data_IF_273315543991
#
_entry.id   IF_273315543991
#
_cell.length_a   1.000
_cell.length_b   1.000
_cell.length_c   1.000
_cell.angle_alpha   90.00
_cell.angle_beta   90.00
_cell.angle_gamma   90.00
#
_symmetry.space_group_name_H-M   'P 1'
#
loop_
_entity.id
_entity.type
_entity.pdbx_description
1 polymer ?
#
# COMPACT_ATOMS: atom_id res chain seq x y z
N UNK A 1 23.33 -10.14 -18.94
CA UNK A 1 22.65 -10.89 -20.46
C UNK A 1 22.69 -12.11 -20.58
N UNK A 2 24.11 -12.50 -20.59
CA UNK A 2 24.67 -13.71 -20.83
C UNK A 2 24.37 -15.11 -19.73
N UNK A 3 24.10 -14.93 -18.37
CA UNK A 3 23.26 -15.43 -17.46
C UNK A 3 22.19 -15.74 -17.73
N UNK A 4 21.21 -14.66 -17.99
CA UNK A 4 20.12 -14.53 -18.23
C UNK A 4 19.66 -15.50 -19.41
N UNK A 5 20.56 -15.57 -20.62
CA UNK A 5 20.46 -15.72 -21.88
C UNK A 5 20.64 -17.93 -21.28
N UNK A 6 21.21 -18.04 -20.71
CA UNK A 6 21.57 -19.35 -20.23
C UNK A 6 20.40 -20.19 -19.63
N UNK A 7 19.24 -19.14 -19.00
CA UNK A 7 19.01 -19.97 -17.56
C UNK A 7 17.37 -19.82 -18.72
N UNK A 8 17.02 -19.35 -19.56
CA UNK A 8 16.28 -19.28 -20.60
C UNK A 8 15.09 -19.39 -19.78
N UNK A 9 15.03 -18.12 -19.02
CA UNK A 9 13.87 -17.60 -18.23
C UNK A 9 12.57 -17.18 -19.10
N UNK A 10 11.55 -17.60 -18.79
CA UNK A 10 10.30 -18.17 -19.37
C UNK A 10 9.02 -17.54 -18.52
N UNK A 11 8.30 -16.73 -18.78
CA UNK A 11 7.18 -16.62 -18.01
C UNK A 11 5.81 -17.24 -19.18
N UNK A 12 4.47 -17.82 -18.67
CA UNK A 12 3.46 -18.10 -19.46
C UNK A 12 2.68 -16.43 -19.79
N UNK A 13 2.29 -16.15 -21.30
CA UNK A 13 1.82 -15.41 -21.21
C UNK A 13 -0.10 -15.30 -21.62
N UNK A 14 -0.60 -16.42 -22.21
CA UNK A 14 -1.52 -17.03 -22.50
C UNK A 14 -2.33 -17.69 -21.51
N UNK A 15 -2.32 -16.67 -19.72
CA UNK A 15 -2.73 -16.89 -18.79
C UNK A 15 -3.48 -15.75 -17.69
N UNK A 16 -4.38 -15.38 -17.21
CA UNK A 16 -4.45 -14.51 -16.55
C UNK A 16 -3.15 -13.66 -15.80
N UNK A 17 -3.35 -12.93 -15.83
CA UNK A 17 -2.53 -11.94 -15.10
C UNK A 17 -2.02 -11.84 -13.77
N UNK A 18 -0.63 -11.87 -12.89
CA UNK A 18 -0.28 -12.12 -11.84
C UNK A 18 1.15 -11.29 -11.89
N UNK A 19 1.29 -10.49 -10.75
CA UNK A 19 2.41 -9.41 -10.50
C UNK A 19 2.41 -8.76 -9.24
N UNK A 20 2.91 -7.87 -9.25
CA UNK A 20 3.38 -7.55 -8.08
C UNK A 20 2.99 -5.91 -8.19
N UNK A 21 2.65 -5.18 -7.28
CA UNK A 21 2.36 -3.72 -6.68
C UNK A 21 3.83 -3.12 -6.63
N UNK A 22 4.39 -2.08 -7.41
CA UNK A 22 5.77 -1.60 -7.13
C UNK A 22 5.70 -0.38 -6.56
N UNK A 23 5.05 0.76 -6.74
CA UNK A 23 4.67 1.38 -5.68
C UNK A 23 3.05 2.07 -6.21
N UNK A 24 2.22 2.73 -5.19
CA UNK A 24 0.85 3.16 -5.48
C UNK A 24 1.18 5.10 -4.92
N UNK A 25 0.21 5.34 -5.49
CA UNK A 25 -0.25 6.71 -5.37
C UNK A 25 -1.79 7.01 -5.41
N UNK A 26 -2.35 8.38 -4.83
CA UNK A 26 -3.65 8.89 -4.74
C UNK A 26 -3.21 10.06 -5.97
N UNK A 27 -4.01 10.08 -6.89
CA UNK A 27 -3.74 10.99 -8.07
C UNK A 27 -5.18 12.13 -8.01
N UNK A 28 -5.13 13.31 -8.32
CA UNK A 28 -6.02 14.19 -7.66
C UNK A 28 -7.44 13.67 -8.52
N UNK A 29 -6.90 13.67 -9.72
CA UNK A 29 -7.82 13.58 -10.78
C UNK A 29 -8.36 11.83 -10.99
N UNK A 30 -7.15 11.20 -11.33
CA UNK A 30 -7.53 9.70 -11.52
C UNK A 30 -7.67 8.68 -10.04
N UNK A 31 -7.70 9.33 -8.94
CA UNK A 31 -7.88 8.53 -8.14
C UNK A 31 -6.64 7.57 -7.87
N UNK A 32 -7.26 6.56 -7.25
CA UNK A 32 -5.72 5.33 -7.06
C UNK A 32 -5.34 4.66 -8.25
N UNK A 33 -4.03 5.12 -8.13
CA UNK A 33 -2.84 4.77 -9.47
C UNK A 33 -2.12 3.88 -9.25
N UNK A 34 -1.70 2.55 -9.30
CA UNK A 34 -0.94 1.65 -9.03
C UNK A 34 -0.11 0.85 -9.74
N UNK A 35 1.41 1.08 -10.12
CA UNK A 35 1.92 0.61 -10.59
C UNK A 35 2.56 -0.86 -10.69
N UNK A 36 2.48 -1.01 -11.52
CA UNK A 36 2.53 -2.83 -11.49
C UNK A 36 3.67 -3.39 -12.31
N UNK A 37 4.22 -4.47 -11.60
CA UNK A 37 5.28 -5.18 -12.52
C UNK A 37 4.24 -6.63 -13.10
N UNK A 38 3.93 -6.91 -14.18
CA UNK A 38 3.49 -8.10 -14.76
C UNK A 38 4.43 -9.08 -14.54
N UNK A 39 4.55 -10.15 -14.02
CA UNK A 39 5.40 -11.58 -14.18
C UNK A 39 5.19 -12.72 -14.30
N UNK A 40 3.72 -12.80 -15.21
CA UNK A 40 3.40 -14.00 -15.48
C UNK A 40 1.82 -13.27 -16.08
N UNK A 41 1.07 -13.91 -17.42
CA UNK A 41 0.06 -13.71 -17.97
C UNK A 41 0.22 -12.58 -18.51
N UNK A 42 -1.16 -11.92 -19.16
CA UNK A 42 -1.27 -10.32 -19.48
C UNK A 42 -2.51 -10.52 -19.35
N UNK A 43 -2.09 -9.21 -18.65
CA UNK A 43 -3.12 -7.98 -18.24
C UNK A 43 -3.63 -6.71 -19.44
N UNK A 44 -5.31 -6.97 -19.24
CA UNK A 44 -5.70 -6.34 -20.05
C UNK A 44 -6.78 -5.24 -19.34
N UNK A 45 -6.77 -4.10 -20.53
CA UNK A 45 -7.79 -3.18 -19.76
C UNK A 45 -9.75 -3.94 -19.32
N UNK A 46 -10.12 -3.61 -18.64
CA UNK A 46 -11.29 -4.33 -18.59
C UNK A 46 -11.04 -5.87 -17.55
N UNK A 47 -9.90 -6.32 -17.19
CA UNK A 47 -9.78 -6.90 -16.50
C UNK A 47 -9.70 -6.46 -14.91
N UNK A 48 -10.59 -7.70 -14.20
CA UNK A 48 -10.99 -7.53 -12.72
C UNK A 48 -9.58 -8.09 -12.11
N UNK A 49 -9.09 -7.04 -10.73
CA UNK A 49 -7.50 -6.90 -10.47
C UNK A 49 -8.01 -7.22 -8.60
N UNK A 50 -7.40 -7.88 -8.51
CA UNK A 50 -7.40 -8.28 -7.02
C UNK A 50 -5.90 -7.54 -6.34
N UNK A 51 -5.35 -6.72 -5.79
CA UNK A 51 -4.24 -6.20 -5.30
C UNK A 51 -3.96 -6.35 -3.86
N UNK A 52 -3.83 -6.93 -3.30
CA UNK A 52 -3.86 -7.52 -1.68
C UNK A 52 -5.28 -7.34 -1.15
N UNK A 53 -5.78 -6.18 -0.41
CA UNK A 53 -6.81 -6.46 0.29
C UNK A 53 -7.64 -5.01 -0.68
N UNK A 54 -7.33 -5.19 -2.00
CA UNK A 54 -7.94 -3.77 -2.70
C UNK A 54 -8.02 -4.50 -4.43
N UNK A 55 -9.27 -4.40 -4.20
CA UNK A 55 -10.18 -4.67 -5.73
C UNK A 55 -9.83 -3.77 -6.45
N UNK A 56 -10.68 -4.02 -8.00
CA UNK A 56 -11.09 -2.96 -8.86
C UNK A 56 -11.26 -3.71 -10.17
N UNK A 57 -12.00 -2.56 -11.56
CA UNK A 57 -11.95 -3.02 -12.67
C UNK A 57 -10.84 -2.19 -13.48
N UNK A 58 -9.75 -2.62 -13.94
CA UNK A 58 -8.59 -1.68 -15.04
C UNK A 58 -9.20 -1.03 -15.90
N UNK A 59 -9.79 0.39 -15.62
CA UNK A 59 -10.12 1.67 -16.66
C UNK A 59 -9.49 1.80 -17.68
N UNK A 60 -8.23 2.02 -17.39
CA UNK A 60 -6.87 2.69 -18.02
C UNK A 60 -5.31 1.91 -17.14
N UNK A 61 -4.51 1.62 -18.88
CA UNK A 61 -3.29 1.35 -18.14
C UNK A 61 -2.22 2.09 -19.51
N UNK A 62 -1.43 3.14 -18.67
CA UNK A 62 -0.10 3.69 -19.06
C UNK A 62 1.17 2.78 -18.83
N UNK A 63 2.20 3.07 -20.12
CA UNK A 63 2.88 2.75 -19.75
C UNK A 63 4.36 3.68 -19.17
N UNK A 64 5.05 3.16 -19.42
CA UNK A 64 6.50 4.19 -18.78
C UNK A 64 7.02 4.85 -19.64
N UNK A 65 6.43 5.60 -20.31
CA UNK A 65 6.52 6.11 -21.57
C UNK A 65 4.97 7.27 -21.77
N UNK A 66 4.26 6.78 -20.65
CA UNK A 66 3.03 7.83 -20.51
C UNK A 66 2.33 7.58 -21.69
N UNK A 67 2.23 6.33 -22.42
CA UNK A 67 1.04 6.82 -23.28
C UNK A 67 0.05 5.61 -23.15
N UNK A 68 -1.27 5.78 -23.09
CA UNK A 68 -2.01 4.32 -22.97
C UNK A 68 -2.04 2.93 -24.00
N UNK A 69 -2.29 2.19 -22.42
CA UNK A 69 -1.94 0.86 -23.57
C UNK A 69 -3.21 -0.19 -23.17
N UNK A 70 -3.59 -0.91 -24.17
CA UNK A 70 -4.49 -2.08 -24.00
C UNK A 70 -4.12 -3.38 -23.25
N UNK A 71 -2.93 -3.81 -23.29
CA UNK A 71 -2.25 -5.16 -22.88
C UNK A 71 -0.82 -4.59 -22.06
N UNK A 72 -0.63 -6.06 -21.32
CA UNK A 72 0.61 -5.22 -20.78
C UNK A 72 0.94 -7.52 -20.44
N UNK A 73 2.01 -7.84 -21.18
CA UNK A 73 2.42 -8.99 -20.68
C UNK A 73 3.81 -8.99 -19.68
N UNK A 74 4.18 -10.02 -19.40
CA UNK A 74 5.21 -10.06 -18.69
C UNK A 74 6.62 -9.28 -18.50
N UNK A 75 6.44 -8.89 -17.44
CA UNK A 75 7.79 -7.95 -17.44
C UNK A 75 7.66 -6.35 -17.95
N UNK A 76 6.18 -6.55 -17.77
CA UNK A 76 6.50 -5.30 -18.24
C UNK A 76 5.83 -4.54 -17.56
N UNK A 77 6.36 -3.13 -16.65
CA UNK A 77 6.05 -2.36 -15.81
C UNK A 77 4.48 -1.71 -16.19
N UNK A 78 3.42 -1.16 -15.90
CA UNK A 78 2.05 -0.29 -16.06
C UNK A 78 1.61 0.20 -14.89
N UNK A 79 1.17 1.16 -14.65
CA UNK A 79 0.25 2.11 -14.16
C UNK A 79 -1.08 1.96 -14.20
N UNK A 80 -1.75 1.09 -13.41
CA UNK A 80 -2.91 1.17 -13.32
C UNK A 80 -4.22 1.77 -12.76
N UNK A 81 -5.20 2.11 -13.39
CA UNK A 81 -6.55 3.13 -13.00
C UNK A 81 -7.51 2.43 -12.65
N UNK A 82 -8.43 2.54 -11.96
CA UNK A 82 -9.90 1.74 -11.87
C UNK A 82 -10.13 1.01 -10.10
N UNK A 83 -8.65 1.02 -9.37
CA UNK A 83 -8.87 0.58 -7.74
C UNK A 83 -9.58 1.46 -7.12
N UNK A 84 -10.53 0.19 -5.82
CA UNK A 84 -10.90 0.89 -5.02
C UNK A 84 -9.86 1.53 -3.96
N UNK A 85 -8.88 1.31 -4.00
CA UNK A 85 -8.07 2.15 -2.51
C UNK A 85 -6.91 1.89 -3.39
N UNK A 86 -6.30 2.44 -2.65
CA UNK A 86 -4.48 2.49 -2.68
C UNK A 86 -4.16 1.36 -2.23
N UNK A 87 -3.72 0.13 -2.96
CA UNK A 87 -3.09 -0.92 -2.78
C UNK A 87 -1.50 -0.54 -1.64
N UNK A 88 -0.81 -1.48 -1.30
CA UNK A 88 0.05 -1.25 -0.34
C UNK A 88 1.45 -1.92 -1.65
N UNK A 89 2.32 -1.78 -1.44
CA UNK A 89 3.84 -1.95 -2.19
C UNK A 89 4.18 -3.49 -1.82
N UNK A 90 4.58 -3.78 -2.43
CA UNK A 90 5.08 -5.61 -2.43
C UNK A 90 3.72 -6.27 -2.19
N UNK A 91 2.44 -5.87 -2.69
CA UNK A 91 1.02 -6.59 -2.75
C UNK A 91 1.27 -7.57 -4.07
N UNK A 92 0.77 -8.71 -3.91
CA UNK A 92 0.62 -9.55 -5.48
C UNK A 92 -0.59 -9.17 -5.83
N UNK A 93 -0.55 -9.57 -7.01
CA UNK A 93 -1.98 -8.62 -8.10
C UNK A 93 -2.06 -9.76 -8.60
N UNK A 94 -3.10 -10.42 -8.74
CA UNK A 94 -4.07 -11.70 -9.45
C UNK A 94 -5.69 -10.75 -10.53
N UNK A 95 -5.28 -11.69 -11.72
CA UNK A 95 -6.53 -10.99 -12.82
C UNK A 95 -7.52 -12.35 -12.18
N UNK A 96 -8.95 -11.59 -11.82
CA UNK A 96 -9.84 -12.64 -11.75
C UNK A 96 -11.01 -12.65 -12.50
N UNK A 97 -11.87 -13.40 -12.84
CA UNK A 97 -12.91 -13.71 -13.69
C UNK A 97 -14.48 -12.58 -12.97
N UNK A 98 -14.07 -12.91 -11.94
CA UNK A 98 -15.85 -12.52 -11.24
C UNK A 98 -14.95 -11.38 -10.21
N UNK A 99 -15.95 -9.95 -10.57
CA UNK A 99 -15.54 -8.87 -9.60
C UNK A 99 -16.45 -9.19 -8.24
N UNK A 100 -17.51 -10.17 -8.39
CA UNK A 100 -18.10 -10.23 -6.63
C UNK A 100 -16.74 -11.21 -5.51
N UNK A 101 -16.17 -11.85 -6.77
CA UNK A 101 -15.51 -12.67 -5.97
C UNK A 101 -13.93 -12.00 -5.64
N UNK A 102 -13.74 -11.07 -6.19
CA UNK A 102 -12.58 -10.15 -6.07
C UNK A 102 -12.90 -9.33 -4.51
N UNK A 103 -14.03 -8.61 -4.61
CA UNK A 103 -14.69 -8.09 -3.81
C UNK A 103 -14.51 -8.77 -2.40
N UNK A 104 -15.56 -10.05 -2.53
CA UNK A 104 -15.45 -10.59 -0.84
C UNK A 104 -14.13 -11.37 -0.40
N UNK A 105 -13.01 -11.32 -1.61
CA UNK A 105 -11.39 -11.69 -1.22
C UNK A 105 -11.01 -10.59 -0.49
N UNK A 106 -11.29 -9.21 -0.67
CA UNK A 106 -10.63 -8.45 -0.52
C UNK A 106 -11.08 -8.27 0.69
N UNK A 107 -12.56 -8.01 1.17
CA UNK A 107 -12.95 -7.59 2.27
C UNK A 107 -13.09 -8.43 3.05
N UNK A 108 -12.60 -9.94 3.30
CA UNK A 108 -12.33 -10.98 4.18
C UNK A 108 -10.97 -10.72 4.20
N UNK A 109 -9.45 -10.03 3.46
CA UNK A 109 -8.66 -9.85 4.02
C UNK A 109 -8.44 -8.65 4.65
N UNK A 110 -9.19 -7.06 4.34
CA UNK A 110 -9.67 -6.21 5.40
C UNK A 110 -9.84 -6.40 6.52
N UNK A 111 -10.77 -7.34 7.03
CA UNK A 111 -10.90 -7.88 7.90
C UNK A 111 -9.95 -8.14 8.99
N UNK A 112 -9.40 -9.32 8.26
CA UNK A 112 -8.28 -10.10 8.50
C UNK A 112 -7.20 -8.81 9.24
N UNK A 113 -6.86 -8.43 8.32
CA UNK A 113 -5.63 -6.83 8.71
C UNK A 113 -6.28 -5.99 10.33
N UNK A 114 -7.46 -6.06 9.92
CA UNK A 114 -8.25 -4.91 10.61
C UNK A 114 -7.90 -5.78 12.11
N UNK A 115 -8.27 -6.69 12.20
CA UNK A 115 -8.24 -7.97 13.14
C UNK A 115 -6.77 -8.13 13.44
N UNK A 116 -5.67 -8.03 12.94
CA UNK A 116 -4.26 -7.87 13.48
C UNK A 116 -3.61 -7.04 13.97
N UNK A 117 -4.41 -5.49 13.56
CA UNK A 117 -3.77 -4.29 13.36
C UNK A 117 -4.71 -3.78 15.00
N UNK A 118 -5.30 -3.89 15.02
CA UNK A 118 -6.14 -4.20 16.61
C UNK A 118 -5.45 -5.22 17.58
N UNK A 119 -4.96 -5.75 17.38
CA UNK A 119 -4.62 -7.18 18.12
C UNK A 119 -3.25 -6.13 18.55
N UNK A 120 -2.52 -5.73 17.65
CA UNK A 120 -0.99 -5.43 18.00
C UNK A 120 -1.31 -3.40 18.96
N UNK A 121 -1.94 -3.08 18.44
CA UNK A 121 -2.47 -1.96 18.86
C UNK A 121 -2.69 -1.80 19.95
N UNK A 122 -3.23 -3.32 20.54
CA UNK A 122 -3.45 -3.44 22.74
C UNK A 122 -2.59 -4.56 23.14
N UNK A 123 -1.58 -5.02 22.05
CA UNK A 123 -0.67 -5.29 22.78
C UNK A 123 0.81 -4.39 23.64
N UNK A 124 0.72 -3.23 22.02
CA UNK A 124 0.93 -2.20 22.36
C UNK A 124 1.09 -1.28 23.91
N UNK A 125 -0.69 -1.21 23.35
CA UNK A 125 -1.50 0.25 24.73
C UNK A 125 -0.57 -0.50 26.07
N UNK A 126 -0.58 -2.10 26.00
CA UNK A 126 -0.22 -3.16 27.53
C UNK A 126 0.96 -2.66 28.21
N UNK A 127 1.64 -2.93 26.65
CA UNK A 127 3.24 -2.79 27.22
C UNK A 127 3.50 -1.35 27.36
N UNK A 128 2.80 -0.05 27.24
CA UNK A 128 3.35 1.02 27.26
C UNK A 128 2.52 1.13 28.57
N UNK A 129 1.30 0.66 28.90
CA UNK A 129 1.02 1.27 30.42
C UNK A 129 1.66 0.16 31.51
N UNK A 130 2.30 -0.68 30.90
CA UNK A 130 3.09 -0.79 32.12
C UNK A 130 4.41 -0.45 32.41
N UNK A 131 5.05 0.15 30.86
CA UNK A 131 6.38 0.88 31.14
C UNK A 131 6.37 1.85 31.89
N UNK A 132 5.13 2.84 31.61
CA UNK A 132 4.15 3.82 32.24
C UNK A 132 4.38 4.21 33.82
N UNK A 133 4.23 2.46 34.25
CA UNK A 133 3.83 2.52 36.20
C UNK A 133 5.66 2.01 36.47
N UNK A 134 6.45 2.18 35.42
CA UNK A 134 8.02 1.71 36.14
C UNK A 134 9.04 3.02 36.26
N UNK A 135 8.86 4.12 35.18
CA UNK A 135 9.83 4.90 35.53
C UNK A 135 9.09 6.53 34.83
N UNK A 136 9.06 7.78 35.22
CA UNK A 136 9.21 9.01 35.18
C UNK A 136 8.48 9.15 33.40
N UNK A 137 7.88 10.43 33.28
CA UNK A 137 6.97 10.64 32.18
C UNK A 137 8.06 10.72 30.90
N UNK A 138 8.07 9.51 29.84
CA UNK A 138 8.71 10.00 28.88
C UNK A 138 8.12 10.78 27.75
N UNK A 139 8.79 11.75 27.72
CA UNK A 139 7.94 12.81 26.35
C UNK A 139 7.36 11.58 25.19
N UNK A 140 6.54 11.99 24.80
CA UNK A 140 5.78 11.27 23.51
C UNK A 140 5.88 12.18 22.35
N UNK A 141 6.40 12.31 21.08
CA UNK A 141 6.46 12.98 20.06
C UNK A 141 5.26 12.34 19.33
N UNK A 142 3.51 12.68 19.21
CA UNK A 142 2.57 11.96 18.40
C UNK A 142 2.96 13.18 16.79
N UNK A 143 3.14 11.88 15.98
CA UNK A 143 3.22 12.45 14.49
C UNK A 143 2.05 11.66 13.36
N UNK A 144 1.41 12.33 12.62
CA UNK A 144 0.42 12.28 11.64
C UNK A 144 1.95 12.18 10.19
N UNK A 145 1.95 10.90 9.29
CA UNK A 145 2.53 11.25 8.21
C UNK A 145 1.54 10.93 7.40
N UNK A 146 2.10 12.24 5.96
CA UNK A 146 0.99 12.10 4.82
C UNK A 146 2.30 12.54 3.71
N UNK A 147 1.98 11.49 2.71
CA UNK A 147 3.09 11.49 1.88
C UNK A 147 2.10 11.12 -0.14
N UNK A 148 3.18 11.75 -0.44
CA UNK A 148 2.39 11.61 -1.92
C UNK A 148 2.51 10.39 -2.90
N UNK A 149 3.30 9.23 -2.24
CA UNK A 149 3.35 8.00 -2.81
C UNK A 149 3.69 7.20 -1.70
N UNK A 150 3.05 5.53 -1.44
CA UNK A 150 2.91 4.53 -0.44
C UNK A 150 4.49 4.44 0.01
N UNK A 151 5.43 4.49 -0.78
CA UNK A 151 6.91 3.91 -0.33
C UNK A 151 7.62 4.72 0.50
N UNK A 152 7.11 6.10 -0.12
CA UNK A 152 7.95 7.26 1.02
C UNK A 152 7.06 7.33 2.41
N UNK A 153 6.00 7.04 2.42
CA UNK A 153 5.58 7.31 3.54
C UNK A 153 5.92 6.19 4.38
N UNK A 154 5.79 4.77 4.30
CA UNK A 154 6.36 3.77 5.03
C UNK A 154 8.16 4.08 4.70
N UNK A 155 8.95 4.38 4.07
CA UNK A 155 10.07 4.58 4.74
C UNK A 155 10.56 5.95 5.66
N UNK A 156 9.44 7.13 6.04
CA UNK A 156 9.28 8.27 6.83
C UNK A 156 8.61 7.58 8.15
N UNK A 157 7.71 6.64 8.00
CA UNK A 157 7.33 5.88 9.49
C UNK A 157 8.52 4.83 10.04
N UNK A 158 8.93 4.50 9.32
CA UNK A 158 10.50 3.39 9.38
C UNK A 158 11.58 3.97 10.20
N UNK A 159 11.58 5.10 9.29
CA UNK A 159 12.77 6.13 10.11
C UNK A 159 12.66 6.91 11.16
N UNK A 160 11.53 7.40 11.49
CA UNK A 160 11.38 8.39 12.19
C UNK A 160 10.89 7.36 13.47
N UNK A 161 10.71 6.66 13.35
CA UNK A 161 10.25 5.46 14.45
C UNK A 161 11.78 4.93 14.89
N UNK A 162 12.53 4.88 14.26
CA UNK A 162 13.95 4.14 14.88
C UNK A 162 14.89 6.02 15.13
N UNK A 163 14.61 6.82 15.70
CA UNK A 163 14.86 8.39 15.83
C UNK A 163 14.19 7.98 17.51
N UNK A 164 13.80 7.21 17.78
CA UNK A 164 13.23 7.03 19.37
C UNK A 164 14.18 7.01 20.00
N UNK A 165 14.49 7.63 21.43
CA UNK A 165 15.29 8.02 22.33
C UNK A 165 14.83 6.88 23.75
N UNK A 166 15.24 7.27 24.89
CA UNK A 166 14.74 7.04 26.06
C UNK A 166 14.29 8.29 26.52
N UNK A 167 14.44 9.10 26.42
CA UNK A 167 13.64 10.06 26.33
C UNK A 167 12.72 10.85 25.99
N UNK A 168 12.64 10.45 24.52
CA UNK A 168 11.70 10.37 23.57
C UNK A 168 11.34 9.89 23.03
N UNK A 169 10.01 9.21 22.56
CA UNK A 169 9.38 8.46 21.96
C UNK A 169 8.50 9.27 20.31
N UNK A 170 8.92 8.54 19.61
CA UNK A 170 8.53 8.86 18.25
C UNK A 170 7.06 7.57 18.37
N UNK A 171 5.58 8.27 18.46
CA UNK A 171 4.61 7.50 18.11
C UNK A 171 4.17 8.08 16.98
N UNK A 172 3.64 7.00 15.88
CA UNK A 172 2.86 6.99 14.80
C UNK A 172 1.45 6.93 14.69
N UNK A 173 0.81 8.11 14.64
CA UNK A 173 -0.62 7.26 14.77
C UNK A 173 -1.45 6.70 13.50
N UNK A 174 -0.84 8.17 12.83
CA UNK A 174 -1.41 7.41 11.38
C UNK A 174 -0.68 8.00 10.45
N UNK A 175 -0.76 7.42 9.35
CA UNK A 175 0.28 7.41 7.68
C UNK A 175 -0.49 7.30 6.86
N UNK A 176 -0.37 8.10 5.44
CA UNK A 176 -1.47 7.99 4.51
C UNK A 176 -0.55 8.53 3.05
N UNK A 177 -1.31 8.54 2.41
CA UNK A 177 -0.97 8.55 0.84
C UNK A 177 -2.01 10.07 0.30
N UNK A 178 -1.80 10.85 -0.09
CA UNK A 178 -2.43 11.98 -0.48
C UNK A 178 -2.21 13.13 0.52
N UNK A 179 -3.17 14.22 -0.36
CA UNK A 179 -2.92 15.48 0.78
C UNK A 179 -3.62 15.13 2.11
N UNK A 180 -3.47 16.40 2.87
CA UNK A 180 -4.01 16.40 4.03
C UNK A 180 -5.14 16.78 4.15
N UNK A 181 -6.02 16.15 4.40
CA UNK A 181 -7.92 16.27 4.60
C UNK A 181 -8.38 16.40 6.02
N UNK A 182 -9.66 17.16 6.05
CA UNK A 182 -10.07 17.53 7.28
C UNK A 182 -10.22 16.30 8.20
N UNK A 183 -10.04 15.14 8.11
CA UNK A 183 -10.57 13.98 8.95
C UNK A 183 -9.32 13.60 9.15
N UNK A 184 -8.01 13.91 8.66
CA UNK A 184 -6.28 14.31 9.35
C UNK A 184 -6.44 15.21 10.35
N UNK A 185 -7.13 16.37 9.93
CA UNK A 185 -6.53 17.46 11.34
C UNK A 185 -7.60 17.51 12.07
N UNK A 186 -8.88 16.14 12.12
CA UNK A 186 -9.28 16.05 13.37
C UNK A 186 -8.67 14.87 14.11
N UNK A 187 -8.11 13.92 13.53
CA UNK A 187 -7.27 12.96 14.41
C UNK A 187 -6.06 13.84 15.03
N UNK A 188 -5.25 14.52 13.84
CA UNK A 188 -4.32 15.75 15.11
C UNK A 188 -4.54 16.13 16.00
N UNK A 189 -5.65 17.03 16.31
CA UNK A 189 -6.43 17.48 17.28
C UNK A 189 -6.47 16.54 18.18
N UNK A 190 -7.24 15.43 18.31
CA UNK A 190 -7.73 14.17 19.10
C UNK A 190 -6.16 13.44 19.89
N UNK A 191 -4.92 13.65 18.95
CA UNK A 191 -4.21 12.77 19.42
C UNK A 191 -2.83 13.71 19.73
N UNK A 192 -2.84 15.42 20.10
CA UNK A 192 -1.70 16.20 20.24
C UNK A 192 -0.79 15.62 18.94
N UNK A 193 -1.36 15.68 17.41
CA UNK A 193 0.18 15.11 16.68
C UNK A 193 -0.06 15.90 15.65
N UNK A 194 1.79 16.27 15.59
CA UNK A 194 2.06 17.33 14.31
C UNK A 194 1.88 16.02 13.00
N UNK A 195 1.27 17.13 12.06
CA UNK A 195 1.37 16.56 10.66
C UNK A 195 2.68 16.59 9.75
N UNK A 196 3.43 15.45 9.45
CA UNK A 196 4.57 15.85 8.47
C UNK A 196 4.03 15.26 7.31
#
# INVERSE_FOLDING_TARGET
LLQAEILDLKAPVKTAARGVVIESRLDKGRGPVASILVQGGTLNRGDVLLAGAVFGRVRAMVDENGLAVSSAGPSIPVEVQGLSDVPAAGEEIVVLQDEKKAREIALFRQGKFREVKLAKQHAAKLDNMFDQLKEGAVKSLTMIIKADVQGSSEALAHSLTRLSTDEVQVNIVHSGVGGINESDINLALASNAVIV
#
